data_IF_821383186008
#
_entry.id   IF_821383186008
#
_cell.length_a   1.000
_cell.length_b   1.000
_cell.length_c   1.000
_cell.angle_alpha   90.00
_cell.angle_beta   90.00
_cell.angle_gamma   90.00
#
_symmetry.space_group_name_H-M   'P 1'
#
loop_
_entity.id
_entity.type
_entity.pdbx_description
1 polymer ?
#
# COMPACT_ATOMS: atom_id res chain seq x y z
N UNK A 1 5.21 0.53 -12.79
CA UNK A 1 5.00 -0.85 -13.50
C UNK A 1 3.36 -1.34 -13.60
N UNK A 2 3.21 -1.73 -14.48
CA UNK A 2 1.90 -2.15 -15.10
C UNK A 2 1.59 -3.67 -14.58
N UNK A 3 0.81 -3.97 -13.56
CA UNK A 3 0.33 -5.04 -12.96
C UNK A 3 -1.30 -5.12 -12.96
N UNK A 4 -1.41 -6.34 -13.75
CA UNK A 4 -3.33 -6.73 -13.80
C UNK A 4 -3.41 -6.85 -11.97
N UNK A 5 -4.84 -5.68 -11.80
CA UNK A 5 -5.22 -5.81 -10.34
C UNK A 5 -4.45 -4.94 -9.88
N UNK A 6 -3.36 -4.32 -9.91
CA UNK A 6 -2.22 -3.06 -8.94
C UNK A 6 -3.82 -2.07 -8.62
N UNK A 7 -3.20 -1.68 -7.47
CA UNK A 7 -3.99 -0.80 -6.57
C UNK A 7 -3.28 1.05 -7.01
N UNK A 8 -2.26 1.15 -7.98
CA UNK A 8 -2.41 2.13 -8.55
C UNK A 8 -3.20 3.66 -8.48
N UNK A 9 -4.55 3.60 -8.94
CA UNK A 9 -5.34 4.10 -8.60
C UNK A 9 -6.39 4.86 -7.10
N UNK A 10 -5.89 3.81 -6.14
CA UNK A 10 -6.58 3.47 -4.84
C UNK A 10 -5.99 3.66 -3.85
N UNK A 11 -4.64 3.21 -3.94
CA UNK A 11 -3.54 3.43 -2.94
C UNK A 11 -3.69 4.25 -1.63
N UNK A 12 -3.95 5.74 -1.92
CA UNK A 12 -3.84 7.16 -1.02
C UNK A 12 -5.26 6.61 -0.39
N UNK A 13 -6.20 5.96 -0.83
CA UNK A 13 -7.60 5.49 -0.08
C UNK A 13 -7.60 4.29 0.94
N UNK A 14 -6.35 3.59 0.80
CA UNK A 14 -6.46 2.25 1.25
C UNK A 14 -5.04 2.73 2.61
N UNK A 15 -4.11 3.17 2.36
CA UNK A 15 -3.46 4.06 3.37
C UNK A 15 -4.23 4.62 4.28
N UNK A 16 -5.32 6.16 4.14
CA UNK A 16 -5.72 6.33 4.96
C UNK A 16 -6.68 5.65 5.79
N UNK A 17 -6.47 4.41 5.68
CA UNK A 17 -7.77 3.57 6.13
C UNK A 17 -6.83 2.54 7.21
N UNK A 18 -5.67 2.74 6.85
CA UNK A 18 -4.79 1.87 7.84
C UNK A 18 -4.53 2.67 9.16
N UNK A 19 -4.85 2.05 10.27
CA UNK A 19 -4.30 2.74 12.18
C UNK A 19 -3.18 2.46 12.24
N UNK A 20 -2.38 3.49 13.03
CA UNK A 20 -1.05 3.74 13.54
C UNK A 20 -0.46 2.03 13.49
N UNK A 21 0.83 1.57 13.35
CA UNK A 21 1.45 0.71 13.38
C UNK A 21 2.72 0.41 13.26
N UNK A 22 3.42 -0.61 13.96
CA UNK A 22 4.92 -0.61 13.41
C UNK A 22 5.21 -1.30 12.21
N UNK A 23 4.72 -2.33 11.88
CA UNK A 23 5.06 -3.49 11.05
C UNK A 23 3.94 -3.14 9.47
N UNK A 24 4.21 -3.08 8.55
CA UNK A 24 3.03 -3.42 7.48
C UNK A 24 3.77 -4.02 6.44
N UNK A 25 2.65 -5.50 6.46
CA UNK A 25 2.80 -6.59 5.64
C UNK A 25 1.95 -6.59 4.80
N UNK A 26 2.62 -6.85 3.49
CA UNK A 26 1.47 -6.75 2.20
C UNK A 26 1.77 -8.13 1.89
N UNK A 27 1.10 -9.35 1.65
CA UNK A 27 1.60 -10.73 1.51
C UNK A 27 1.37 -10.90 -0.12
N UNK A 28 0.16 -10.28 -0.39
CA UNK A 28 0.24 -10.05 -2.00
C UNK A 28 0.63 -8.57 -2.62
N UNK A 29 1.77 -8.26 -2.75
CA UNK A 29 2.50 -7.15 -3.29
C UNK A 29 1.99 -6.92 -4.24
N UNK A 30 1.97 -7.99 -5.96
CA UNK A 30 1.35 -7.19 -6.83
C UNK A 30 2.70 -6.31 -7.75
N UNK A 31 2.15 -4.97 -7.90
CA UNK A 31 2.84 -3.99 -8.44
C UNK A 31 3.24 -3.06 -7.30
N UNK A 32 2.98 -3.36 -5.85
CA UNK A 32 3.44 -2.45 -5.24
C UNK A 32 2.90 -1.21 -4.38
N UNK A 33 1.58 -0.82 -5.02
CA UNK A 33 0.79 0.52 -4.96
C UNK A 33 1.11 1.36 -3.58
N UNK A 34 0.90 -0.05 -2.97
CA UNK A 34 0.68 0.49 -1.31
C UNK A 34 1.52 0.64 -0.75
N UNK A 35 2.72 -0.14 -0.62
CA UNK A 35 4.02 -0.47 0.02
C UNK A 35 4.83 0.96 -0.46
N UNK A 36 4.82 1.16 -1.85
CA UNK A 36 5.58 2.28 -2.42
C UNK A 36 5.54 3.68 -2.01
N UNK A 37 4.18 3.86 -1.48
CA UNK A 37 3.70 5.22 -1.40
C UNK A 37 3.19 5.39 0.30
N UNK A 38 3.32 4.47 0.76
CA UNK A 38 3.04 4.47 2.18
C UNK A 38 4.33 4.61 2.91
N UNK A 39 3.78 6.05 3.50
CA UNK A 39 4.94 6.23 4.73
C UNK A 39 5.32 5.54 5.79
N UNK A 40 6.62 5.63 6.73
CA UNK A 40 5.96 4.73 7.88
C UNK A 40 4.83 5.31 9.00
N UNK A 41 4.09 4.64 9.59
CA UNK A 41 3.26 5.25 10.32
C UNK A 41 3.76 5.64 12.11
N UNK A 42 5.26 5.35 12.35
CA UNK A 42 5.92 5.93 13.73
C UNK A 42 7.46 6.41 12.47
#
# INVERSE_FOLDING_TARGET
MNYPGGKGGVYQRLINLMPPHEVYIETHLGGGAVMRNKRPSR
#
